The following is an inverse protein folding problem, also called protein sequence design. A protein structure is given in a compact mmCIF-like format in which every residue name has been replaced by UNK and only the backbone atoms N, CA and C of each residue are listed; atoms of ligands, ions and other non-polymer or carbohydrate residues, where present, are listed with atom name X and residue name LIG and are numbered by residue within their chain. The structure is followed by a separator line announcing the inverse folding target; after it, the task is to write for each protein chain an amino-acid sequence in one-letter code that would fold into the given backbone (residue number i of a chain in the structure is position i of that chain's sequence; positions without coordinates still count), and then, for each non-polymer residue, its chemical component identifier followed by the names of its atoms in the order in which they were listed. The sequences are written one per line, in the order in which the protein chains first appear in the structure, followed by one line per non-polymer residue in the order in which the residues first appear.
data_IF_252576383695
#
_entry.id   IF_252576383695
#
_cell.length_a   1.000
_cell.length_b   1.000
_cell.length_c   1.000
_cell.angle_alpha   90.00
_cell.angle_beta   90.00
_cell.angle_gamma   90.00
#
_symmetry.space_group_name_H-M   'P 1'
#
loop_
_entity.id
_entity.type
_entity.pdbx_description
1 polymer ?
#
# COMPACT_ATOMS: atom_id res chain seq x y z
N UNK A 1 67.54 8.06 20.21
CA UNK A 1 66.03 9.08 20.30
C UNK A 1 65.02 7.85 20.65
N UNK A 2 64.69 7.50 21.48
CA UNK A 2 63.85 6.45 22.07
C UNK A 2 62.21 7.01 21.65
N UNK A 3 61.35 6.62 21.12
CA UNK A 3 60.29 6.66 20.69
C UNK A 3 59.23 6.54 22.22
N UNK A 4 58.30 7.89 22.92
CA UNK A 4 57.76 7.41 23.21
C UNK A 4 56.37 6.84 23.10
N UNK A 5 56.22 5.55 24.20
CA UNK A 5 54.85 5.16 23.30
C UNK A 5 53.61 5.59 23.78
N UNK A 6 52.70 6.28 22.66
CA UNK A 6 51.23 6.72 22.73
C UNK A 6 50.44 5.79 23.27
N UNK A 7 50.28 6.71 24.44
CA UNK A 7 49.03 6.11 25.01
C UNK A 7 47.71 5.92 24.20
N UNK A 8 47.01 5.20 23.72
CA UNK A 8 45.93 4.86 23.14
C UNK A 8 44.65 5.66 24.25
N UNK A 9 43.91 6.08 24.00
CA UNK A 9 42.76 6.94 25.12
C UNK A 9 41.83 5.94 24.36
N UNK A 10 40.81 5.24 25.77
CA UNK A 10 39.70 5.00 25.24
C UNK A 10 38.54 5.09 24.63
N UNK A 11 38.33 5.51 23.50
CA UNK A 11 37.54 5.67 22.72
C UNK A 11 35.89 5.36 23.22
N UNK A 12 35.62 6.32 23.65
CA UNK A 12 33.89 6.62 24.56
C UNK A 12 33.30 5.10 23.26
N UNK A 13 32.46 4.63 24.30
CA UNK A 13 31.43 3.18 23.64
C UNK A 13 30.82 3.85 23.11
N UNK A 14 30.78 4.02 21.61
CA UNK A 14 29.74 4.10 21.00
C UNK A 14 28.88 2.94 20.76
N UNK A 15 27.46 2.81 21.76
CA UNK A 15 26.76 1.73 21.74
C UNK A 15 25.93 1.66 20.44
N UNK A 16 26.87 -0.01 20.73
CA UNK A 16 26.75 -1.27 19.41
C UNK A 16 25.30 -1.71 19.23
N UNK A 17 23.90 -0.92 18.88
CA UNK A 17 23.05 -1.30 19.18
C UNK A 17 22.82 -2.57 18.70
N UNK A 18 22.57 -3.88 18.87
CA UNK A 18 23.07 -5.04 17.88
C UNK A 18 22.30 -5.26 17.54
N UNK A 19 21.93 -4.60 15.73
CA UNK A 19 21.10 -4.85 14.77
C UNK A 19 21.28 -6.54 14.71
N UNK A 20 20.39 -7.43 15.10
CA UNK A 20 20.33 -8.57 15.13
C UNK A 20 19.45 -8.91 13.52
N UNK A 21 19.84 -9.43 12.35
CA UNK A 21 19.70 -9.46 11.01
C UNK A 21 17.71 -9.86 11.26
N UNK A 22 17.29 -10.11 11.78
CA UNK A 22 15.83 -10.07 12.18
C UNK A 22 15.32 -8.99 11.93
N UNK A 23 16.06 -7.79 13.07
CA UNK A 23 15.45 -6.45 13.24
C UNK A 23 15.98 -5.57 12.06
N UNK A 24 17.29 -5.76 11.29
CA UNK A 24 17.32 -5.33 9.78
C UNK A 24 16.55 -5.31 8.94
N UNK A 25 15.93 -6.90 8.81
CA UNK A 25 14.94 -7.16 7.69
C UNK A 25 13.81 -6.98 7.85
N UNK A 26 13.08 -6.34 9.22
CA UNK A 26 11.91 -5.85 9.75
C UNK A 26 12.07 -4.60 9.44
N UNK A 27 13.06 -3.67 9.62
CA UNK A 27 13.39 -2.61 9.60
C UNK A 27 13.18 -2.18 8.22
N UNK A 28 14.00 -2.80 6.79
CA UNK A 28 13.82 -2.92 4.93
C UNK A 28 12.12 -2.93 4.73
N UNK A 29 11.36 -3.91 5.73
CA UNK A 29 10.62 -4.40 5.35
C UNK A 29 9.62 -3.30 5.72
N UNK A 30 9.21 -2.95 6.71
CA UNK A 30 8.70 -1.66 7.28
C UNK A 30 8.59 -0.26 6.70
N UNK A 31 10.35 -0.09 5.78
CA UNK A 31 10.48 1.15 5.06
C UNK A 31 9.90 0.33 3.75
N UNK A 32 9.72 -0.41 3.19
CA UNK A 32 9.30 -0.95 1.34
C UNK A 32 7.65 -1.04 1.57
N UNK A 33 7.16 -1.58 2.80
CA UNK A 33 5.63 -1.55 3.10
C UNK A 33 5.29 -0.17 3.12
N UNK A 34 5.86 0.31 3.67
CA UNK A 34 4.95 1.71 4.08
C UNK A 34 4.56 2.54 3.12
N UNK A 35 4.72 2.61 2.08
CA UNK A 35 4.86 3.27 0.80
C UNK A 35 3.43 2.53 0.50
N UNK A 36 3.51 1.39 0.02
CA UNK A 36 2.45 0.06 -0.94
C UNK A 36 1.24 -0.11 0.15
N UNK A 37 1.14 0.18 1.49
CA UNK A 37 -0.29 0.09 2.81
C UNK A 37 -0.91 1.21 2.10
N UNK A 38 -0.50 3.13 1.90
CA UNK A 38 -1.31 4.01 1.56
C UNK A 38 -1.51 3.82 0.40
N UNK A 39 -0.83 3.43 -0.33
CA UNK A 39 -1.45 3.01 -1.71
C UNK A 39 -2.33 2.11 -1.73
N UNK A 40 -2.34 0.55 -1.49
CA UNK A 40 -3.16 -0.10 -1.30
C UNK A 40 -4.48 0.47 -0.63
N UNK A 41 -4.75 0.98 0.27
CA UNK A 41 -6.04 1.64 0.95
C UNK A 41 -6.65 2.66 0.01
N UNK A 42 -5.64 3.46 -0.78
CA UNK A 42 -6.59 4.49 -1.65
C UNK A 42 -7.33 3.53 -3.28
N UNK A 43 -6.42 2.94 -3.21
CA UNK A 43 -6.57 1.70 -4.44
C UNK A 43 -8.08 1.13 -4.20
N UNK A 44 -8.34 0.61 -3.22
CA UNK A 44 -9.21 -0.15 -2.70
C UNK A 44 -10.72 0.81 -2.28
N UNK A 45 -10.30 1.86 -1.76
CA UNK A 45 -11.54 2.70 -1.79
C UNK A 45 -12.00 3.39 -3.12
N UNK A 46 -10.81 3.38 -3.99
CA UNK A 46 -11.07 3.80 -5.79
C UNK A 46 -12.34 3.04 -5.91
N UNK A 47 -11.65 1.56 -5.70
CA UNK A 47 -11.70 0.34 -6.40
C UNK A 47 -13.72 0.24 -6.05
N UNK A 48 -13.60 0.12 -4.59
CA UNK A 48 -15.22 0.26 -3.91
C UNK A 48 -16.44 1.65 -4.42
N UNK A 49 -15.64 2.76 -4.65
CA UNK A 49 -17.10 3.82 -5.38
C UNK A 49 -16.51 3.57 -6.86
N UNK A 50 -15.90 3.44 -7.70
CA UNK A 50 -16.25 2.74 -9.25
C UNK A 50 -17.30 1.50 -8.69
N UNK A 51 -17.18 0.66 -8.07
CA UNK A 51 -18.07 -0.54 -8.40
C UNK A 51 -19.63 -0.03 -8.23
N UNK A 52 -19.27 0.90 -6.81
CA UNK A 52 -21.19 1.35 -6.55
C UNK A 52 -21.72 2.49 -7.86
N UNK A 53 -20.87 2.95 -8.56
CA UNK A 53 -21.06 3.49 -9.93
C UNK A 53 -21.66 2.20 -11.05
N UNK A 54 -20.83 1.48 -11.22
CA UNK A 54 -21.06 0.56 -12.44
C UNK A 54 -22.26 -0.19 -11.63
N UNK A 55 -22.56 -0.18 -10.69
CA UNK A 55 -24.15 -1.12 -9.89
C UNK A 55 -25.07 -0.16 -10.55
N UNK A 56 -25.05 1.05 -10.01
CA UNK A 56 -25.93 2.21 -10.13
C UNK A 56 -26.13 2.03 -11.89
N UNK A 57 -25.29 2.15 -12.68
CA UNK A 57 -25.48 2.29 -14.26
C UNK A 57 -25.73 0.80 -14.82
N UNK A 58 -25.70 -0.30 -14.17
CA UNK A 58 -26.33 -1.82 -14.66
C UNK A 58 -27.70 -1.46 -14.38
N UNK A 59 -28.26 -0.90 -13.01
CA UNK A 59 -29.40 -0.81 -12.45
C UNK A 59 -29.99 -0.02 -13.51
N UNK A 60 -29.60 1.35 -14.01
CA UNK A 60 -30.57 2.08 -15.04
C UNK A 60 -30.65 1.88 -16.18
N UNK A 61 -29.78 1.18 -16.90
CA UNK A 61 -29.64 0.46 -18.46
C UNK A 61 -30.96 -0.40 -17.99
N UNK A 62 -30.41 -1.20 -17.13
CA UNK A 62 -31.97 -2.25 -17.09
C UNK A 62 -33.18 -1.64 -17.43
N UNK A 63 -33.14 -0.58 -16.09
CA UNK A 63 -34.33 -0.09 -16.65
C UNK A 63 -34.70 0.55 -17.39
N UNK A 64 -34.09 0.86 -18.23
CA UNK A 64 -34.21 1.54 -19.89
C UNK A 64 -34.64 0.19 -20.49
N UNK A 65 -33.62 -0.64 -20.51
CA UNK A 65 -33.86 -1.79 -21.55
C UNK A 65 -35.31 -2.35 -21.33
N UNK A 66 -35.76 -2.45 -19.77
CA UNK A 66 -37.34 -3.37 -19.74
C UNK A 66 -38.07 -2.28 -19.95
N UNK A 67 -37.46 -0.78 -19.86
CA UNK A 67 -39.01 0.09 -20.72
C UNK A 67 -38.94 -0.10 -21.95
N UNK A 68 -38.40 0.09 -22.78
CA UNK A 68 -38.35 -0.39 -24.21
C UNK A 68 -38.44 -1.50 -24.61
N UNK A 69 -38.46 -2.57 -23.90
CA UNK A 69 -38.52 -3.88 -24.34
C UNK A 69 -40.39 -3.86 -23.91
N UNK A 70 -40.84 -3.53 -22.86
CA UNK A 70 -42.60 -3.15 -22.63
C UNK A 70 -42.91 -2.41 -23.75
N UNK A 71 -42.06 -1.28 -24.70
CA UNK A 71 -42.77 -0.48 -24.86
C UNK A 71 -42.60 -0.82 -26.75
N UNK A 72 -42.49 -2.00 -27.56
CA UNK A 72 -42.23 -2.71 -28.40
C UNK A 72 -42.99 -3.53 -28.33
N UNK A 73 -44.64 -3.83 -28.50
CA UNK A 73 -45.31 -5.16 -28.31
C UNK A 73 -44.87 -5.70 -29.85
N UNK A 74 -43.92 -6.93 -29.74
CA UNK A 74 -43.36 -8.04 -30.40
C UNK A 74 -44.31 -8.21 -31.44
N UNK A 75 -44.22 -7.65 -32.55
CA UNK A 75 -44.93 -7.74 -33.87
C UNK A 75 -44.90 -8.98 -34.23
N UNK A 76 -45.81 -10.08 -33.73
CA UNK A 76 -45.23 -11.68 -34.28
C UNK A 76 -46.40 -11.45 -35.32
#
# INVERSE_FOLDING_TARGET
MPAAPLRATPAFPIPSVSVTVTGALRAVEAVLMRGGQRTARRNAWTSVLEDRRRAKDRYEAQYVLEAAATQHPHAT
#
